data_IF_604623524786
#
_entry.id   IF_604623524786
#
_cell.length_a   1.000
_cell.length_b   1.000
_cell.length_c   1.000
_cell.angle_alpha   90.00
_cell.angle_beta   90.00
_cell.angle_gamma   90.00
#
_symmetry.space_group_name_H-M   'P 1'
#
loop_
_entity.id
_entity.type
_entity.pdbx_description
1 polymer ?
#
# COMPACT_ATOMS: atom_id res chain seq x y z
N UNK A 1 9.76 -10.70 -9.00
CA UNK A 1 8.60 -11.15 -7.39
C UNK A 1 9.22 -9.36 -7.23
N UNK A 2 7.64 -8.83 -7.53
CA UNK A 2 8.16 -7.22 -7.25
C UNK A 2 8.30 -6.91 -5.41
N UNK A 3 9.82 -6.47 -5.20
CA UNK A 3 10.10 -5.85 -3.82
C UNK A 3 9.09 -4.46 -3.81
N UNK A 4 8.54 -4.85 -2.53
CA UNK A 4 6.87 -3.92 -2.12
C UNK A 4 8.10 -3.38 -0.86
N UNK A 5 8.68 -2.43 -1.49
CA UNK A 5 9.41 -1.12 -1.10
C UNK A 5 8.77 -0.21 -0.27
N UNK A 6 9.29 0.69 0.63
CA UNK A 6 8.84 1.82 1.61
C UNK A 6 8.50 2.68 0.60
N UNK A 7 9.49 3.38 -0.51
CA UNK A 7 9.07 4.22 -1.70
C UNK A 7 8.22 4.13 -2.20
N UNK A 8 7.97 2.78 -2.90
CA UNK A 8 7.07 2.16 -3.58
C UNK A 8 5.29 2.61 -2.73
N UNK A 9 5.26 2.26 -1.26
CA UNK A 9 4.35 2.78 -0.88
C UNK A 9 4.03 3.83 -0.67
N UNK A 10 4.71 5.02 -0.46
CA UNK A 10 4.80 6.44 0.00
C UNK A 10 4.23 6.77 -1.83
N UNK A 11 5.02 6.21 -2.66
CA UNK A 11 4.01 6.68 -4.10
C UNK A 11 3.59 6.29 -4.21
N UNK A 12 2.50 5.28 -3.91
CA UNK A 12 1.05 4.62 -3.96
C UNK A 12 0.35 5.36 -3.18
N UNK A 13 0.81 6.07 -1.78
CA UNK A 13 -0.58 6.51 -1.11
C UNK A 13 -0.23 8.02 -1.13
N UNK A 14 0.92 8.38 -1.79
CA UNK A 14 0.92 9.84 -2.70
C UNK A 14 -0.57 9.95 -3.74
N UNK A 15 0.17 9.11 -5.29
CA UNK A 15 -1.00 8.67 -5.97
C UNK A 15 -2.62 8.96 -5.37
N UNK A 16 -2.77 7.54 -4.32
CA UNK A 16 -4.00 7.20 -4.60
C UNK A 16 -5.17 8.79 -3.40
N UNK A 17 -4.03 9.29 -2.06
CA UNK A 17 -4.41 10.43 -1.63
C UNK A 17 -4.96 11.51 -3.06
N UNK A 18 -4.00 11.48 -3.61
CA UNK A 18 -4.63 12.76 -4.65
C UNK A 18 -5.89 12.53 -5.26
N UNK A 19 -6.58 11.42 -5.52
CA UNK A 19 -7.91 10.09 -5.73
C UNK A 19 -8.62 10.20 -4.82
N UNK A 20 -8.62 11.18 -3.29
CA UNK A 20 -9.50 11.22 -2.35
C UNK A 20 -9.42 10.02 -1.79
N UNK A 21 -8.31 9.21 -1.76
CA UNK A 21 -8.55 7.82 -0.52
C UNK A 21 -7.05 8.09 0.37
N UNK A 22 -7.82 7.88 1.24
CA UNK A 22 -6.52 7.92 2.37
C UNK A 22 -6.34 6.19 2.81
N UNK A 23 -5.35 5.97 2.95
CA UNK A 23 -4.82 4.73 3.13
C UNK A 23 -4.75 4.54 4.79
N UNK A 24 -3.98 5.66 5.46
CA UNK A 24 -4.47 5.23 6.75
C UNK A 24 -5.97 5.48 7.47
N UNK A 25 -7.15 5.90 6.23
CA UNK A 25 -8.54 5.40 7.16
C UNK A 25 -9.02 3.91 6.89
N UNK A 26 -8.25 2.84 6.37
CA UNK A 26 -8.45 1.89 6.03
C UNK A 26 -7.48 0.80 6.89
N UNK A 27 -8.37 -0.80 6.79
CA UNK A 27 -7.07 -1.48 7.18
C UNK A 27 -6.16 -2.11 6.47
N UNK A 28 -5.06 -2.41 6.81
CA UNK A 28 -4.09 -3.21 5.51
C UNK A 28 -4.28 -3.67 4.56
N UNK A 29 -5.02 -4.93 4.91
CA UNK A 29 -5.74 -5.70 4.18
C UNK A 29 -6.66 -5.04 3.14
N UNK A 30 -7.54 -4.12 3.17
CA UNK A 30 -8.21 -3.36 2.66
C UNK A 30 -7.47 -2.75 1.54
N UNK A 31 -6.54 -1.93 1.73
CA UNK A 31 -5.03 -1.04 1.36
C UNK A 31 -4.21 -2.64 0.21
N UNK A 32 -4.45 -2.99 0.35
CA UNK A 32 -3.58 -4.15 -0.27
C UNK A 32 -4.12 -4.58 -1.23
N UNK A 33 -5.19 -5.24 -1.26
CA UNK A 33 -6.52 -5.53 -1.82
C UNK A 33 -6.79 -4.19 -3.04
N UNK A 34 -6.57 -3.11 -2.98
CA UNK A 34 -6.80 -1.89 -3.86
C UNK A 34 -5.79 -2.03 -4.26
N UNK A 35 -4.90 -1.80 -3.44
CA UNK A 35 -3.52 -1.74 -4.47
C UNK A 35 -3.20 -2.84 -5.47
N UNK A 36 -3.18 -4.37 -5.60
CA UNK A 36 -3.70 -5.21 -6.48
C UNK A 36 -4.32 -5.19 -7.53
N UNK A 37 -5.60 -4.44 -6.75
CA UNK A 37 -6.68 -4.40 -7.75
C UNK A 37 -6.63 -3.00 -8.92
N UNK A 38 -5.70 -2.12 -8.43
CA UNK A 38 -5.69 -0.54 -9.00
C UNK A 38 -4.63 0.15 -9.47
N UNK A 39 -3.61 -0.58 -9.00
CA UNK A 39 -1.98 -0.10 -8.70
C UNK A 39 -1.27 -1.30 -9.81
N UNK A 40 -0.67 -0.63 -10.74
CA UNK A 40 -0.16 -1.80 -11.99
C UNK A 40 1.34 -1.89 -11.10
N UNK A 41 1.77 -0.73 -10.59
CA UNK A 41 3.28 -1.26 -9.67
C UNK A 41 2.75 -2.78 -8.77
N UNK A 42 1.74 -2.85 -8.23
CA UNK A 42 1.53 -3.87 -7.35
C UNK A 42 0.46 -5.40 -7.82
N UNK A 43 0.07 -5.36 -8.84
CA UNK A 43 -0.62 -6.11 -9.71
C UNK A 43 -0.10 -7.32 -9.58
N UNK A 44 1.01 -7.75 -9.08
CA UNK A 44 1.53 -8.73 -9.38
C UNK A 44 2.50 -9.14 -7.71
N UNK A 45 2.15 -7.96 -6.77
CA UNK A 45 2.71 -8.26 -5.69
C UNK A 45 1.48 -9.33 -4.78
N UNK A 46 2.82 -10.02 -3.94
CA UNK A 46 2.41 -11.59 -2.85
C UNK A 46 1.46 -10.75 -2.48
N UNK A 47 -0.02 -10.64 -1.84
CA UNK A 47 -1.09 -9.99 -1.00
C UNK A 47 -0.20 -10.52 0.48
N UNK A 48 0.00 -11.88 0.99
CA UNK A 48 0.62 -11.88 1.97
C UNK A 48 1.84 -10.96 2.57
N UNK A 49 2.46 -10.99 1.64
CA UNK A 49 3.61 -9.78 1.94
C UNK A 49 3.37 -8.49 1.62
N UNK A 50 1.95 -8.67 0.76
CA UNK A 50 1.79 -6.38 0.84
C UNK A 50 1.28 -6.52 1.74
N UNK A 51 0.38 -6.79 2.78
CA UNK A 51 -0.59 -6.87 4.14
C UNK A 51 0.43 -6.51 4.77
N UNK A 52 1.54 -7.33 4.83
CA UNK A 52 2.88 -7.31 6.03
C UNK A 52 3.20 -5.79 5.89
N UNK A 53 3.89 -5.32 4.49
CA UNK A 53 4.13 -4.28 4.31
C UNK A 53 3.31 -2.85 4.70
N UNK A 54 2.17 -2.85 4.28
CA UNK A 54 1.25 -1.84 4.39
C UNK A 54 0.74 -1.53 6.08
N UNK A 55 1.04 -3.01 6.81
CA UNK A 55 0.69 -2.97 8.36
C UNK A 55 2.15 -1.86 8.92
N UNK A 56 3.16 -2.42 8.45
CA UNK A 56 4.65 -2.13 9.08
C UNK A 56 4.88 -0.82 8.25
N UNK A 57 4.61 -0.53 7.21
CA UNK A 57 4.44 1.07 6.61
C UNK A 57 3.52 2.02 7.67
N UNK A 58 1.96 1.32 8.01
CA UNK A 58 1.48 2.30 8.73
C UNK A 58 1.68 2.94 10.41
N UNK A 59 2.32 1.61 10.61
CA UNK A 59 3.26 1.94 11.92
C UNK A 59 4.01 2.77 11.95
N UNK A 60 4.98 2.63 11.28
CA UNK A 60 5.96 3.65 11.02
C UNK A 60 5.88 5.25 10.15
N UNK A 61 4.52 5.43 10.33
CA UNK A 61 4.19 6.86 10.11
C UNK A 61 3.76 7.50 11.54
N UNK A 62 3.96 6.84 12.38
CA UNK A 62 3.00 7.68 13.83
C UNK A 62 4.93 8.32 14.21
N UNK A 63 5.43 9.06 13.66
CA UNK A 63 5.73 9.95 14.73
C UNK A 63 5.60 11.33 14.81
#
# INVERSE_FOLDING_TARGET
MTDVTKEGLDGAAARHLSAGFNFRAFTPHKVAYDLIRWDEEFRHANYSHLVVAVTLWQSSSSD
#
